data_IF_358116995347
#
_entry.id   IF_358116995347
#
_cell.length_a   1.000
_cell.length_b   1.000
_cell.length_c   1.000
_cell.angle_alpha   90.00
_cell.angle_beta   90.00
_cell.angle_gamma   90.00
#
_symmetry.space_group_name_H-M   'P 1'
#
loop_
_entity.id
_entity.type
_entity.pdbx_description
1 polymer ?
#
# COMPACT_ATOMS: atom_id res chain seq x y z
N UNK A 1 -15.51 3.22 7.25
CA UNK A 1 -15.06 4.31 6.35
C UNK A 1 -13.97 3.35 5.65
N UNK A 2 -13.59 3.64 4.51
CA UNK A 2 -13.23 2.66 3.27
C UNK A 2 -11.82 3.64 2.26
N UNK A 3 -11.22 2.95 2.33
CA UNK A 3 -10.08 3.79 1.32
C UNK A 3 -9.82 2.77 0.09
N UNK A 4 -9.71 3.03 -0.85
CA UNK A 4 -9.70 2.47 -2.23
C UNK A 4 -8.49 3.26 -3.14
N UNK A 5 -8.07 2.34 -3.50
CA UNK A 5 -6.18 2.66 -4.15
C UNK A 5 -6.02 2.01 -5.30
N UNK A 6 -5.85 2.84 -6.57
CA UNK A 6 -5.39 1.96 -7.74
C UNK A 6 -4.07 2.77 -7.80
N UNK A 7 -3.33 1.59 -8.13
CA UNK A 7 -1.61 1.93 -8.37
C UNK A 7 -1.08 1.20 -9.89
N UNK A 8 -1.13 2.08 -10.59
CA UNK A 8 -0.20 1.22 -11.54
C UNK A 8 1.02 1.97 -11.47
N UNK A 9 1.76 0.26 -11.33
CA UNK A 9 3.11 -0.07 -10.94
C UNK A 9 4.35 0.81 -12.02
N UNK A 10 3.64 1.51 -13.93
CA UNK A 10 4.47 1.81 -14.30
C UNK A 10 5.50 1.01 -15.27
N UNK A 11 6.82 0.51 -15.25
CA UNK A 11 7.61 -0.38 -16.38
C UNK A 11 7.11 -1.71 -16.19
N UNK A 12 6.60 -2.71 -15.31
CA UNK A 12 5.87 -3.79 -15.34
C UNK A 12 4.17 -3.82 -15.80
N UNK A 13 3.77 -2.29 -15.66
CA UNK A 13 2.13 -2.16 -16.72
C UNK A 13 1.52 -3.09 -15.81
N UNK A 14 1.25 -3.52 -14.53
CA UNK A 14 0.29 -3.84 -13.59
C UNK A 14 -0.39 -2.73 -13.19
N UNK A 15 -1.51 -3.33 -13.06
CA UNK A 15 -2.44 -2.43 -12.31
C UNK A 15 -2.81 -3.26 -10.89
N UNK A 16 -2.83 -2.73 -9.31
CA UNK A 16 -2.88 -2.79 -8.50
C UNK A 16 -4.34 -1.99 -7.36
N UNK A 17 -5.24 -3.03 -7.45
CA UNK A 17 -6.24 -2.25 -6.48
C UNK A 17 -6.63 -2.70 -5.20
N UNK A 18 -6.17 -1.56 -4.50
CA UNK A 18 -6.39 -1.55 -2.98
C UNK A 18 -8.09 -1.55 -2.45
N UNK A 19 -8.52 -1.92 -1.12
CA UNK A 19 -9.36 -1.64 -0.57
C UNK A 19 -9.15 -1.74 0.71
N UNK A 20 -9.23 -1.38 1.67
CA UNK A 20 -8.95 -0.52 3.20
C UNK A 20 -9.78 -0.19 3.65
N UNK A 21 -10.75 -1.32 4.43
CA UNK A 21 -11.85 -0.94 5.81
C UNK A 21 -11.88 -0.96 6.88
N UNK A 22 -11.80 0.18 7.51
CA UNK A 22 -11.89 0.58 8.83
C UNK A 22 -12.63 -1.14 9.71
N UNK A 23 -12.65 -1.20 10.70
CA UNK A 23 -13.34 -1.51 11.79
C UNK A 23 -13.38 -1.00 13.25
N UNK A 24 -14.71 -0.69 13.24
CA UNK A 24 -14.98 0.84 14.36
C UNK A 24 -14.47 -0.08 15.90
N UNK A 25 -15.11 -1.37 16.18
CA UNK A 25 -15.34 -1.63 17.53
C UNK A 25 -13.28 -2.44 17.40
N UNK A 26 -12.59 -2.91 16.61
CA UNK A 26 -11.23 -3.56 16.48
C UNK A 26 -10.29 -2.19 16.35
N UNK A 27 -10.64 -1.55 15.59
CA UNK A 27 -9.94 -0.09 15.29
C UNK A 27 -8.70 -0.84 14.37
N UNK A 28 -9.24 -1.73 13.77
CA UNK A 28 -7.88 -2.39 12.75
C UNK A 28 -8.79 -1.99 11.44
N UNK A 29 -7.58 -2.02 10.33
CA UNK A 29 -8.08 -2.04 8.95
C UNK A 29 -8.02 -3.50 8.37
N UNK A 30 -9.08 -3.89 7.80
CA UNK A 30 -8.97 -5.32 6.65
C UNK A 30 -8.78 -4.71 5.25
N UNK A 31 -7.58 -5.36 4.56
CA UNK A 31 -7.10 -5.30 3.07
C UNK A 31 -7.52 -6.21 2.12
N UNK A 32 -7.99 -5.68 1.32
CA UNK A 32 -8.04 -6.81 0.02
C UNK A 32 -7.27 -5.60 -1.22
N UNK A 33 -6.55 -6.63 -1.66
CA UNK A 33 -5.46 -6.25 -2.55
C UNK A 33 -5.73 -7.29 -4.03
N UNK A 34 -6.00 -6.62 -5.07
CA UNK A 34 -6.33 -7.22 -6.33
C UNK A 34 -5.32 -6.77 -7.26
N UNK A 35 -4.60 -8.04 -7.44
CA UNK A 35 -3.32 -7.98 -8.25
C UNK A 35 -2.79 -9.47 -9.45
N UNK A 36 -2.60 -8.96 -10.19
CA UNK A 36 -1.57 -9.79 -11.50
C UNK A 36 -0.29 -10.36 -10.53
N UNK A 37 0.35 -8.98 -9.88
CA UNK A 37 1.60 -9.47 -9.72
C UNK A 37 2.17 -10.71 -8.44
N UNK A 38 2.76 -11.41 -8.80
CA UNK A 38 2.88 -12.71 -7.96
C UNK A 38 3.31 -12.21 -6.54
N UNK A 39 4.78 -11.14 -6.70
CA UNK A 39 5.61 -10.43 -5.74
C UNK A 39 4.42 -10.02 -4.49
N UNK A 40 3.27 -9.07 -5.06
CA UNK A 40 2.36 -8.07 -4.46
C UNK A 40 1.28 -9.15 -3.88
N UNK A 41 1.05 -10.62 -4.75
CA UNK A 41 0.19 -11.52 -4.23
C UNK A 41 0.45 -12.16 -2.74
N UNK A 42 1.79 -12.20 -2.79
CA UNK A 42 2.76 -13.06 -1.84
C UNK A 42 2.63 -12.23 -0.11
N UNK A 43 2.87 -10.59 -0.68
CA UNK A 43 2.63 -9.58 0.34
C UNK A 43 1.60 -9.57 1.32
N UNK A 44 0.38 -9.55 0.02
CA UNK A 44 -0.81 -9.78 0.76
C UNK A 44 -1.37 -10.23 1.21
N UNK A 45 -0.96 -11.63 1.14
CA UNK A 45 -1.18 -12.83 2.32
C UNK A 45 -0.76 -12.47 3.62
N UNK A 46 0.04 -11.57 3.82
CA UNK A 46 0.44 -11.84 5.22
C UNK A 46 -0.04 -9.80 5.95
N UNK A 47 -0.50 -9.21 4.90
CA UNK A 47 -1.49 -8.02 5.26
C UNK A 47 -3.06 -8.14 4.78
N UNK A 48 -3.34 -9.11 5.69
CA UNK A 48 -4.59 -9.00 5.79
C UNK A 48 -5.35 -8.21 6.54
N UNK A 49 -5.15 -7.68 7.55
CA UNK A 49 -5.45 -6.94 8.94
C UNK A 49 -4.37 -6.62 9.24
N UNK A 50 -4.45 -5.12 9.68
CA UNK A 50 -3.22 -4.72 10.04
C UNK A 50 -4.17 -3.33 10.96
N UNK A 51 -2.65 -2.79 11.89
CA UNK A 51 -2.98 -1.79 12.87
C UNK A 51 -2.70 -0.66 12.15
N UNK A 52 -3.73 0.42 11.53
CA UNK A 52 -3.39 1.48 11.42
C UNK A 52 -2.13 2.84 11.98
N UNK A 53 -1.69 2.76 13.22
CA UNK A 53 -0.97 3.43 13.84
C UNK A 53 0.24 2.74 13.63
N UNK A 54 0.66 1.22 13.23
CA UNK A 54 1.84 0.54 12.90
C UNK A 54 2.07 1.15 11.45
N UNK A 55 1.04 1.29 10.72
CA UNK A 55 1.51 1.67 9.37
C UNK A 55 1.89 2.68 8.84
N UNK A 56 1.82 3.90 9.54
CA UNK A 56 1.31 5.04 8.83
C UNK A 56 2.94 5.80 9.24
N UNK A 57 3.55 5.02 10.53
CA UNK A 57 4.94 5.81 11.16
C UNK A 57 6.03 4.76 10.77
N UNK A 58 7.21 5.49 10.51
CA UNK A 58 8.30 4.91 10.55
C UNK A 58 8.80 4.36 11.93
N UNK A 59 8.63 4.43 12.97
CA UNK A 59 9.12 4.59 14.66
C UNK A 59 8.82 3.09 14.86
N UNK A 60 9.99 2.54 15.66
CA UNK A 60 10.03 1.55 15.84
C UNK A 60 10.23 0.68 14.79
N UNK A 61 9.63 -0.74 14.46
CA UNK A 61 9.91 -1.34 13.16
C UNK A 61 9.43 -0.77 11.95
N UNK A 62 9.05 0.50 12.02
CA UNK A 62 8.05 1.39 10.82
C UNK A 62 6.74 0.05 10.29
N UNK A 63 6.48 0.48 9.28
CA UNK A 63 5.03 -0.05 8.42
C UNK A 63 5.66 -1.48 8.29
N UNK A 64 4.52 -2.40 8.93
CA UNK A 64 4.62 -3.86 8.64
C UNK A 64 4.23 -3.51 6.71
N UNK A 65 3.54 -3.21 6.24
CA UNK A 65 3.90 -3.23 4.79
C UNK A 65 5.29 -2.75 4.04
N UNK A 66 6.07 -1.64 4.90
CA UNK A 66 7.63 -2.42 3.93
C UNK A 66 8.21 -3.10 4.15
N UNK A 67 7.95 -3.51 5.57
CA UNK A 67 8.65 -4.99 6.15
C UNK A 67 8.75 -5.59 4.90
N UNK A 68 6.95 -6.02 4.89
CA UNK A 68 6.85 -7.17 3.79
C UNK A 68 7.44 -6.84 2.39
N UNK A 69 7.06 -5.72 1.78
CA UNK A 69 7.95 -5.65 0.90
C UNK A 69 9.13 -5.37 0.42
N UNK A 70 10.09 -5.56 1.61
CA UNK A 70 11.69 -5.62 1.79
C UNK A 70 11.14 -7.36 1.21
N UNK A 71 10.57 -8.33 1.80
CA UNK A 71 10.99 -9.69 2.02
C UNK A 71 10.03 -9.91 0.24
N UNK A 72 9.00 -9.35 -0.21
CA UNK A 72 8.43 -10.24 -0.97
C UNK A 72 8.58 -9.57 -1.99
N UNK A 73 8.93 -7.57 -2.56
CA UNK A 73 9.10 -7.24 -3.40
C UNK A 73 10.46 -7.61 -4.09
N UNK A 74 10.49 -7.69 -5.53
CA UNK A 74 11.91 -7.52 -6.10
C UNK A 74 12.37 -6.19 -6.58
N UNK A 75 10.95 -5.63 -6.70
CA UNK A 75 11.43 -3.91 -7.35
C UNK A 75 11.64 -3.13 -6.55
N UNK A 76 12.41 -2.48 -5.57
CA UNK A 76 12.57 -1.26 -4.71
C UNK A 76 11.59 -0.36 -5.16
N UNK A 77 12.05 0.22 -6.69
CA UNK A 77 10.70 1.54 -6.51
C UNK A 77 9.50 0.87 -7.14
N UNK A 78 8.25 -0.12 -6.29
CA UNK A 78 7.51 -0.59 -6.49
C UNK A 78 6.38 0.34 -5.68
N UNK A 79 5.39 1.13 -6.82
CA UNK A 79 4.61 2.27 -5.95
C UNK A 79 3.62 1.56 -5.03
N UNK A 80 3.16 -0.03 -5.37
CA UNK A 80 2.36 -0.70 -4.72
C UNK A 80 2.48 -0.22 -2.47
N UNK A 81 3.47 -0.69 -2.43
CA UNK A 81 3.41 -0.35 -0.96
C UNK A 81 3.07 0.88 -0.17
N UNK A 82 3.23 2.00 -1.08
CA UNK A 82 3.15 3.32 -0.44
C UNK A 82 1.27 3.27 -1.23
N UNK A 83 1.16 2.60 -1.88
CA UNK A 83 -0.37 2.94 -2.31
C UNK A 83 -1.31 2.38 -1.33
N UNK A 84 -0.78 1.02 -0.74
CA UNK A 84 -1.65 0.17 0.58
C UNK A 84 -1.31 1.03 1.62
N UNK A 85 -0.56 1.78 2.07
CA UNK A 85 -0.33 2.48 2.94
C UNK A 85 -1.22 3.70 3.02
N UNK A 86 -1.49 4.71 2.10
CA UNK A 86 -2.59 5.64 1.39
C UNK A 86 -3.92 5.08 1.58
N UNK A 87 -4.29 3.38 1.41
CA UNK A 87 -5.49 3.56 1.62
C UNK A 87 -5.73 3.31 2.66
N UNK A 88 -5.03 2.77 3.78
CA UNK A 88 -4.75 2.42 5.04
C UNK A 88 -4.77 3.93 5.97
N UNK A 89 -4.26 4.61 5.15
CA UNK A 89 -4.44 6.39 5.77
C UNK A 89 -5.99 6.89 5.78
N UNK A 90 -6.86 6.66 4.66
CA UNK A 90 -7.43 6.79 4.54
C UNK A 90 -8.95 6.48 4.72
N UNK A 91 -8.55 4.50 4.95
CA UNK A 91 -9.63 4.07 5.64
C UNK A 91 -9.92 4.38 7.11
N UNK A 92 -8.85 4.89 7.72
CA UNK A 92 -8.62 5.56 9.08
C UNK A 92 -9.05 6.88 9.69
N UNK A 93 -9.74 7.83 8.38
CA UNK A 93 -9.64 8.85 8.58
C UNK A 93 -8.48 9.89 8.90
N UNK A 94 -7.07 9.42 8.53
CA UNK A 94 -5.98 10.26 8.98
C UNK A 94 -5.37 10.79 8.27
N UNK A 95 -5.61 10.75 6.50
CA UNK A 95 -6.08 11.67 5.34
C UNK A 95 -6.83 11.60 5.02
N UNK A 96 -6.65 13.04 3.98
CA UNK A 96 -7.60 13.25 2.97
C UNK A 96 -7.31 12.15 1.94
N UNK A 97 -8.36 11.98 0.89
CA UNK A 97 -8.63 10.86 -0.51
C UNK A 97 -7.77 11.80 -1.41
N UNK A 98 -6.54 11.68 -1.67
CA UNK A 98 -5.46 12.84 -2.51
C UNK A 98 -4.98 11.80 -3.18
N UNK A 99 -4.86 12.13 -4.90
CA UNK A 99 -4.53 11.42 -5.89
C UNK A 99 -2.50 11.61 -5.81
N UNK A 100 -1.74 11.06 -5.47
CA UNK A 100 0.00 11.52 -5.51
C UNK A 100 0.33 11.05 -6.87
N UNK A 101 0.87 11.64 -7.76
CA UNK A 101 1.61 10.75 -9.02
C UNK A 101 3.10 11.02 -9.15
N UNK A 102 3.71 10.50 -9.71
CA UNK A 102 5.40 9.93 -9.61
C UNK A 102 5.68 10.17 -11.67
N UNK A 103 6.17 11.22 -11.99
CA UNK A 103 6.41 11.27 -13.33
C UNK A 103 8.30 11.06 -13.49
N UNK A 104 8.56 9.96 -14.44
CA UNK A 104 9.63 9.70 -14.54
C UNK A 104 10.21 10.37 -15.76
N UNK A 105 11.08 11.06 -16.21
CA UNK A 105 11.86 11.26 -17.09
C UNK A 105 13.35 11.23 -16.90
N UNK A 106 14.01 10.33 -18.46
CA UNK A 106 15.27 10.92 -18.35
C UNK A 106 15.87 11.41 -19.57
N UNK A 107 17.00 12.22 -18.82
CA UNK A 107 17.35 12.95 -19.84
C UNK A 107 19.40 12.93 -20.01
N UNK A 108 19.28 12.75 -21.37
CA UNK A 108 20.84 12.20 -21.47
C UNK A 108 21.86 13.79 -21.55
N UNK A 109 23.00 13.65 -20.49
CA UNK A 109 24.04 14.76 -20.68
C UNK A 109 24.89 14.76 -22.00
#
# INVERSE_FOLDING_TARGET
MRGIVNVMSGICGMLTEIRATSDEQTRKVNLEINTRCENIQKLAQNLKVVDPMEEISFRGKGPRTLRMAAKHCKHTACPVPSGIIKSIEVASGLALPEDASIQVVQEKN
#
